data_IF_896617668486
#
_entry.id   IF_896617668486
#
_cell.length_a   1.000
_cell.length_b   1.000
_cell.length_c   1.000
_cell.angle_alpha   90.00
_cell.angle_beta   90.00
_cell.angle_gamma   90.00
#
_symmetry.space_group_name_H-M   'P 1'
#
loop_
_entity.id
_entity.type
_entity.pdbx_description
1 polymer ?
#
# COMPACT_ATOMS: atom_id res chain seq x y z
N UNK A 1 67.02 -40.46 -9.65
CA UNK A 1 65.74 -40.98 -9.18
C UNK A 1 65.21 -40.45 -7.49
N UNK A 2 65.53 -40.22 -6.84
CA UNK A 2 65.40 -39.46 -5.24
C UNK A 2 64.82 -38.38 -5.53
N UNK A 3 65.39 -37.30 -6.29
CA UNK A 3 64.68 -36.09 -6.38
C UNK A 3 63.48 -35.88 -7.00
N UNK A 4 63.83 -36.82 -8.59
CA UNK A 4 62.25 -36.88 -9.09
C UNK A 4 61.21 -37.32 -8.23
N UNK A 5 61.75 -38.28 -7.80
CA UNK A 5 60.09 -38.72 -6.81
C UNK A 5 59.79 -38.09 -5.41
N UNK A 6 60.80 -36.85 -4.77
CA UNK A 6 60.70 -36.20 -4.43
C UNK A 6 59.53 -34.97 -4.85
N UNK A 7 59.89 -34.55 -6.19
CA UNK A 7 58.81 -33.71 -6.64
C UNK A 7 57.72 -33.91 -6.86
N UNK A 8 57.66 -35.39 -7.39
CA UNK A 8 56.15 -35.72 -8.16
C UNK A 8 55.26 -36.00 -6.46
N UNK A 9 55.77 -36.24 -5.73
CA UNK A 9 54.87 -36.55 -4.15
C UNK A 9 54.64 -34.54 -3.76
N UNK A 10 55.70 -33.82 -3.79
CA UNK A 10 55.04 -32.22 -3.41
C UNK A 10 54.02 -32.40 -4.43
N UNK A 11 54.29 -32.35 -5.78
CA UNK A 11 53.04 -32.01 -6.96
C UNK A 11 51.78 -32.74 -6.38
N UNK A 12 51.69 -34.03 -5.91
CA UNK A 12 50.73 -35.07 -5.68
C UNK A 12 50.08 -34.01 -4.48
N UNK A 13 50.60 -33.51 -3.12
CA UNK A 13 50.31 -33.28 -1.77
C UNK A 13 49.63 -31.69 -2.41
N UNK A 14 50.13 -31.10 -3.45
CA UNK A 14 49.60 -29.91 -3.74
C UNK A 14 48.35 -29.75 -4.48
N UNK A 15 48.31 -30.90 -5.21
CA UNK A 15 46.87 -31.27 -5.99
C UNK A 15 45.98 -31.63 -4.67
N UNK A 16 45.85 -32.06 -3.84
CA UNK A 16 45.47 -32.90 -3.23
C UNK A 16 44.73 -32.04 -2.16
N UNK A 17 45.86 -30.73 -1.81
CA UNK A 17 45.92 -29.72 -1.24
C UNK A 17 44.50 -28.90 -1.52
N UNK A 18 44.64 -28.63 -3.02
CA UNK A 18 43.65 -27.94 -3.65
C UNK A 18 42.35 -27.93 -3.95
N UNK A 19 42.32 -29.59 -4.11
CA UNK A 19 41.04 -30.52 -3.76
C UNK A 19 39.96 -30.39 -3.00
N UNK A 20 40.75 -30.31 -1.52
CA UNK A 20 40.31 -30.14 -0.24
C UNK A 20 39.88 -28.87 -0.05
N UNK A 21 40.34 -27.80 -0.30
CA UNK A 21 40.15 -26.62 -0.38
C UNK A 21 38.57 -25.95 -0.89
N UNK A 22 38.45 -26.55 -2.22
CA UNK A 22 37.07 -26.70 -2.97
C UNK A 22 36.20 -27.17 -2.35
N UNK A 23 36.40 -28.27 -1.87
CA UNK A 23 34.84 -29.16 -1.32
C UNK A 23 34.37 -28.56 0.38
N UNK A 24 35.60 -27.87 1.14
CA UNK A 24 35.45 -27.57 2.09
C UNK A 24 34.65 -25.81 1.97
N UNK A 25 35.24 -25.38 1.01
CA UNK A 25 34.12 -23.47 0.86
C UNK A 25 32.82 -24.38 -0.16
N UNK A 26 32.85 -25.17 -0.83
CA UNK A 26 31.66 -25.53 -1.47
C UNK A 26 30.86 -26.12 -0.30
N UNK A 27 30.88 -26.47 0.65
CA UNK A 27 30.19 -27.15 1.85
C UNK A 27 29.75 -25.87 2.93
N UNK A 28 30.83 -25.17 3.32
CA UNK A 28 30.81 -23.71 3.77
C UNK A 28 29.87 -22.35 3.42
N UNK A 29 29.91 -22.63 2.08
CA UNK A 29 28.88 -21.66 1.02
C UNK A 29 27.65 -22.24 1.02
N UNK A 30 27.53 -23.51 0.80
CA UNK A 30 25.78 -24.09 0.68
C UNK A 30 25.17 -23.97 1.87
N UNK A 31 25.74 -23.73 3.07
CA UNK A 31 25.38 -24.26 4.59
C UNK A 31 25.12 -22.16 4.51
N UNK A 32 25.39 -21.67 3.58
CA UNK A 32 25.26 -20.13 3.82
C UNK A 32 24.30 -19.86 2.93
N UNK A 33 23.94 -20.32 1.43
CA UNK A 33 23.24 -20.13 0.75
C UNK A 33 21.66 -20.54 0.80
N UNK A 34 21.80 -21.65 2.08
CA UNK A 34 20.29 -22.51 2.83
C UNK A 34 20.39 -21.20 3.39
N UNK A 35 19.86 -20.08 3.60
CA UNK A 35 19.24 -19.62 5.15
C UNK A 35 18.05 -19.71 5.28
N UNK A 36 18.32 -20.98 6.57
CA UNK A 36 17.06 -21.37 7.01
C UNK A 36 15.85 -20.64 7.40
N UNK A 37 16.45 -19.02 7.43
CA UNK A 37 15.82 -17.67 8.10
C UNK A 37 14.75 -17.11 6.55
N UNK A 38 15.24 -18.14 5.51
CA UNK A 38 14.75 -17.22 3.95
C UNK A 38 13.74 -18.51 3.83
N UNK A 39 12.41 -18.81 3.97
CA UNK A 39 11.54 -19.92 3.62
C UNK A 39 11.47 -19.89 2.29
N UNK A 40 12.34 -20.82 1.46
CA UNK A 40 12.45 -20.87 0.21
C UNK A 40 10.89 -21.90 -0.23
N UNK A 41 10.43 -22.56 0.75
CA UNK A 41 9.28 -23.42 1.00
C UNK A 41 7.88 -22.82 1.09
N UNK A 42 8.17 -21.62 1.90
CA UNK A 42 6.72 -20.90 2.45
C UNK A 42 5.86 -21.25 0.77
N UNK A 43 4.55 -21.38 1.20
CA UNK A 43 3.70 -21.06 0.51
C UNK A 43 3.03 -19.93 -0.16
N UNK A 44 2.54 -19.65 -1.10
CA UNK A 44 2.31 -18.09 -1.98
C UNK A 44 1.64 -17.44 -0.70
N UNK A 45 0.04 -17.73 -0.22
CA UNK A 45 -0.55 -17.72 0.75
C UNK A 45 0.35 -16.38 1.75
N UNK A 46 1.33 -17.10 1.98
CA UNK A 46 2.29 -16.58 3.40
C UNK A 46 3.41 -15.08 2.95
N UNK A 47 3.64 -15.01 1.85
CA UNK A 47 3.99 -13.95 1.77
C UNK A 47 3.50 -12.67 1.22
N UNK A 48 2.08 -13.29 0.33
CA UNK A 48 0.94 -12.22 0.33
C UNK A 48 0.29 -12.10 1.26
N UNK A 49 0.43 -12.57 2.81
CA UNK A 49 0.05 -12.23 3.98
C UNK A 49 0.79 -11.03 4.66
N UNK A 50 2.25 -11.23 4.51
CA UNK A 50 3.44 -10.25 4.96
C UNK A 50 3.29 -9.23 4.19
N UNK A 51 3.28 -9.26 2.67
CA UNK A 51 2.95 -8.01 1.81
C UNK A 51 1.28 -7.37 2.24
N UNK A 52 0.48 -7.79 2.86
CA UNK A 52 -0.89 -6.71 3.25
C UNK A 52 -0.30 -6.61 4.51
N UNK A 53 0.19 -7.33 5.30
CA UNK A 53 0.68 -6.48 7.09
C UNK A 53 1.49 -5.16 6.76
N UNK A 54 2.54 -5.83 5.63
CA UNK A 54 3.71 -4.23 5.63
C UNK A 54 2.95 -2.76 4.52
N UNK A 55 1.73 -3.43 3.94
CA UNK A 55 1.06 -2.33 2.98
C UNK A 55 -0.07 -1.31 4.40
N UNK A 56 -0.66 -2.43 5.05
CA UNK A 56 -0.98 -1.99 6.08
C UNK A 56 -0.36 -0.83 6.74
N UNK A 57 1.34 -1.29 7.42
CA UNK A 57 2.22 -0.42 7.83
C UNK A 57 3.11 0.84 6.89
N UNK A 58 3.06 0.58 5.76
CA UNK A 58 2.78 1.49 4.74
C UNK A 58 1.79 2.95 4.53
N UNK A 59 0.93 2.10 4.04
CA UNK A 59 -0.45 2.65 4.12
C UNK A 59 -1.11 3.97 4.96
N UNK A 60 -0.88 3.37 5.92
CA UNK A 60 -1.83 4.05 7.37
C UNK A 60 -0.88 4.58 8.22
N UNK A 61 0.66 4.05 8.06
CA UNK A 61 1.61 4.63 8.80
C UNK A 61 2.22 6.26 8.39
N UNK A 62 3.45 6.52 8.74
CA UNK A 62 4.01 7.70 8.43
C UNK A 62 3.74 8.70 6.79
N UNK A 63 3.67 8.00 5.99
CA UNK A 63 2.82 8.44 4.90
C UNK A 63 1.54 9.43 5.26
N UNK A 64 0.62 8.53 5.78
CA UNK A 64 -0.58 9.10 6.32
C UNK A 64 -0.90 10.15 6.89
N UNK A 65 0.12 10.05 7.83
CA UNK A 65 0.78 10.90 9.52
C UNK A 65 0.90 12.23 8.56
N UNK A 66 1.77 12.36 7.95
CA UNK A 66 2.34 13.20 6.99
C UNK A 66 1.12 13.73 5.84
N UNK A 67 0.73 13.32 5.26
CA UNK A 67 -0.05 13.68 4.12
C UNK A 67 -1.43 14.51 4.75
N UNK A 68 -1.79 13.66 6.62
CA UNK A 68 -2.86 14.57 7.31
C UNK A 68 -1.81 15.90 7.78
N UNK A 69 -1.12 16.46 8.12
CA UNK A 69 0.25 17.53 8.57
C UNK A 69 -0.50 18.33 7.32
N UNK A 70 0.01 17.83 6.12
CA UNK A 70 0.15 19.04 5.36
C UNK A 70 -1.20 19.29 4.91
N UNK A 71 -2.04 18.34 4.64
CA UNK A 71 -3.60 18.66 4.38
C UNK A 71 -4.48 19.27 5.51
N UNK A 72 -3.48 19.27 6.89
CA UNK A 72 -4.25 20.70 7.52
C UNK A 72 -5.44 19.80 7.99
N UNK A 73 -5.74 18.39 8.31
CA UNK A 73 -6.47 17.50 8.60
C UNK A 73 -5.92 17.21 9.89
N UNK A 74 -4.59 17.47 10.68
CA UNK A 74 -3.82 17.31 11.88
C UNK A 74 -3.01 18.33 11.35
N UNK A 75 -2.34 18.75 12.90
CA UNK A 75 -0.83 19.13 13.29
C UNK A 75 -0.28 18.68 14.05
N UNK A 76 1.13 18.81 13.40
CA UNK A 76 2.51 18.73 13.77
C UNK A 76 2.80 19.07 15.00
N UNK A 77 2.77 18.91 16.19
CA UNK A 77 2.44 19.65 17.49
C UNK A 77 3.53 19.94 18.13
N UNK A 78 4.47 18.69 18.20
CA UNK A 78 5.86 18.11 18.73
C UNK A 78 7.00 17.42 18.10
N UNK A 79 8.16 18.03 18.47
CA UNK A 79 9.23 17.37 18.05
C UNK A 79 9.51 17.02 16.80
N UNK A 80 9.68 16.26 15.99
CA UNK A 80 10.31 16.12 14.68
C UNK A 80 8.76 16.72 13.58
N UNK A 81 7.37 16.21 14.25
CA UNK A 81 6.35 16.53 13.22
C UNK A 81 5.82 18.14 13.56
N UNK A 82 6.45 18.40 14.71
CA UNK A 82 6.69 20.19 14.42
C UNK A 82 7.32 20.71 13.22
N UNK A 83 8.39 19.90 13.02
CA UNK A 83 9.28 20.54 11.21
C UNK A 83 8.41 20.15 10.73
N UNK A 84 8.00 19.11 10.41
CA UNK A 84 7.10 18.75 9.20
C UNK A 84 5.76 19.46 9.27
N UNK A 85 4.93 20.06 10.14
CA UNK A 85 4.28 20.73 9.59
C UNK A 85 4.50 22.31 9.44
N UNK A 86 5.93 22.37 9.29
CA UNK A 86 6.53 23.57 8.36
C UNK A 86 7.46 23.12 7.13
N UNK A 87 7.33 22.30 6.70
CA UNK A 87 7.90 21.34 5.60
C UNK A 87 9.50 21.37 5.53
N UNK A 88 9.92 21.21 7.16
CA UNK A 88 11.33 21.24 7.57
C UNK A 88 11.44 19.59 7.46
N UNK A 89 11.18 18.91 6.00
CA UNK A 89 11.54 17.43 5.84
C UNK A 89 12.56 17.14 5.37
N UNK A 90 13.51 15.69 5.03
CA UNK A 90 14.90 15.31 4.62
C UNK A 90 14.36 14.30 3.72
N UNK A 91 14.99 13.87 3.17
CA UNK A 91 14.69 12.45 2.40
C UNK A 91 15.76 11.23 3.33
N UNK A 92 15.85 11.07 4.38
CA UNK A 92 16.09 10.35 5.24
C UNK A 92 15.08 10.00 6.43
N UNK A 93 13.68 11.34 6.27
CA UNK A 93 12.66 11.24 6.93
C UNK A 93 12.07 9.86 6.17
N UNK A 94 11.82 9.69 5.27
CA UNK A 94 11.70 8.44 4.56
C UNK A 94 12.34 7.29 4.37
N UNK A 95 13.12 6.76 4.75
CA UNK A 95 14.17 5.81 4.53
C UNK A 95 12.99 4.63 5.02
N UNK A 96 12.50 4.53 6.33
CA UNK A 96 11.84 3.17 6.47
C UNK A 96 10.61 3.22 5.74
N UNK A 97 9.69 4.21 5.04
CA UNK A 97 8.64 4.06 4.48
C UNK A 97 9.18 3.23 2.58
N UNK A 98 10.27 4.12 2.42
CA UNK A 98 11.05 3.37 1.49
C UNK A 98 11.21 1.85 1.32
N UNK A 99 11.79 1.32 2.49
CA UNK A 99 12.14 0.45 2.39
C UNK A 99 10.83 -0.62 2.78
N UNK A 100 9.80 -0.49 3.57
CA UNK A 100 8.79 -1.23 3.31
C UNK A 100 8.15 -0.99 1.94
N UNK A 101 8.24 0.14 1.47
CA UNK A 101 7.48 -0.19 0.20
C UNK A 101 8.12 -1.50 -0.87
N UNK A 102 9.55 -1.03 -1.19
CA UNK A 102 10.26 -1.81 -2.23
C UNK A 102 10.39 -3.38 -1.44
N UNK A 103 11.06 -3.33 -0.09
CA UNK A 103 11.47 -4.50 0.51
C UNK A 103 10.32 -5.33 0.83
N UNK A 104 9.53 -5.22 1.56
CA UNK A 104 8.59 -5.69 2.42
C UNK A 104 6.90 -5.53 1.52
N UNK A 105 6.71 -5.24 0.66
CA UNK A 105 5.59 -4.76 0.18
C UNK A 105 5.90 -5.79 -1.41
N UNK A 106 6.70 -4.91 -2.44
CA UNK A 106 6.89 -5.01 -3.91
C UNK A 106 7.27 -6.59 -3.91
N UNK A 107 8.24 -6.56 -3.45
CA UNK A 107 8.91 -7.99 -2.98
C UNK A 107 8.30 -9.22 -2.95
N UNK A 108 7.21 -9.07 -1.64
CA UNK A 108 6.89 -10.19 -1.32
C UNK A 108 5.75 -10.07 -2.30
N UNK A 109 4.51 -9.40 -2.84
CA UNK A 109 3.82 -9.18 -3.85
C UNK A 109 4.50 -10.07 -4.84
N UNK A 110 5.85 -9.48 -5.01
CA UNK A 110 6.37 -10.59 -6.90
C UNK A 110 6.48 -12.14 -6.17
N UNK A 111 6.74 -12.58 -5.58
CA UNK A 111 7.28 -13.87 -4.85
C UNK A 111 5.67 -14.34 -4.57
N UNK A 112 4.85 -13.66 -4.03
CA UNK A 112 3.40 -14.21 -3.78
C UNK A 112 2.91 -14.30 -5.17
N UNK A 113 2.64 -13.63 -6.10
CA UNK A 113 2.74 -13.65 -7.77
C UNK A 113 3.51 -15.21 -8.49
N UNK A 114 4.02 -15.30 -8.42
CA UNK A 114 5.41 -16.44 -8.65
C UNK A 114 4.81 -17.46 -8.42
N UNK A 115 4.96 -17.60 -7.07
CA UNK A 115 4.07 -18.51 -6.15
C UNK A 115 2.86 -19.54 -6.65
N UNK A 116 2.04 -18.48 -6.79
CA UNK A 116 0.58 -18.93 -6.41
C UNK A 116 0.42 -19.06 -8.51
N UNK A 117 1.01 -18.80 -9.42
CA UNK A 117 1.04 -19.44 -10.64
C UNK A 117 1.84 -20.76 -10.39
N UNK A 118 2.85 -21.27 -9.74
CA UNK A 118 3.17 -22.60 -9.53
C UNK A 118 2.19 -23.36 -9.13
N UNK A 119 1.49 -22.80 -8.25
CA UNK A 119 0.84 -23.42 -7.20
C UNK A 119 -0.66 -23.60 -7.29
N UNK A 120 -1.33 -22.81 -8.91
CA UNK A 120 -2.48 -22.57 -10.04
C UNK A 120 -3.01 -21.99 -8.83
N UNK A 121 -2.68 -21.18 -7.84
CA UNK A 121 -3.85 -20.42 -7.32
C UNK A 121 -4.04 -18.67 -7.97
N UNK A 122 -4.66 -19.11 -9.05
CA UNK A 122 -5.05 -18.14 -9.79
C UNK A 122 -5.53 -16.48 -9.46
N UNK A 123 -6.67 -16.84 -7.96
CA UNK A 123 -7.48 -15.69 -7.77
C UNK A 123 -6.29 -15.11 -6.77
N UNK A 124 -5.65 -16.11 -5.97
CA UNK A 124 -4.26 -15.71 -5.58
C UNK A 124 -3.49 -14.41 -6.05
N UNK A 125 -3.11 -14.94 -7.35
CA UNK A 125 -2.61 -14.11 -8.16
C UNK A 125 -3.05 -12.63 -8.70
N UNK A 126 -4.46 -12.69 -9.02
CA UNK A 126 -4.89 -12.14 -9.64
C UNK A 126 -5.17 -10.93 -8.73
N UNK A 127 -5.08 -10.50 -6.82
CA UNK A 127 -5.54 -10.20 -6.05
C UNK A 127 -4.08 -9.36 -5.80
N UNK A 128 -2.89 -10.40 -5.72
CA UNK A 128 -1.96 -9.88 -5.74
C UNK A 128 -1.27 -8.74 -6.65
N UNK A 129 -1.89 -8.94 -7.69
CA UNK A 129 -1.33 -8.11 -9.13
C UNK A 129 -2.19 -6.70 -9.10
N UNK A 130 -4.07 -6.59 -8.68
CA UNK A 130 -4.37 -5.51 -8.08
C UNK A 130 -3.81 -4.38 -6.85
N UNK A 131 -3.47 -5.24 -5.98
CA UNK A 131 -2.44 -4.47 -4.74
C UNK A 131 -1.15 -4.36 -4.80
N UNK A 132 -0.85 -4.71 -5.87
CA UNK A 132 0.68 -4.31 -6.30
C UNK A 132 0.58 -3.16 -7.55
N UNK A 133 -0.34 -2.85 -8.26
CA UNK A 133 -0.62 -1.99 -8.99
C UNK A 133 -1.38 -0.42 -7.98
N UNK A 134 -2.49 -0.96 -7.26
CA UNK A 134 -2.50 0.10 -6.46
C UNK A 134 -1.31 0.82 -5.18
N UNK A 135 -0.48 -0.47 -5.00
CA UNK A 135 0.72 -0.06 -4.28
C UNK A 135 1.82 1.26 -4.77
N UNK A 136 1.89 0.25 -6.43
CA UNK A 136 3.30 1.10 -6.94
C UNK A 136 2.54 2.42 -7.46
N UNK A 137 0.88 2.43 -7.58
CA UNK A 137 0.72 3.71 -8.22
C UNK A 137 0.29 5.26 -7.00
N UNK A 138 0.69 4.48 -5.16
CA UNK A 138 0.46 5.13 -4.39
C UNK A 138 1.84 5.87 -4.12
N UNK A 139 2.84 4.91 -4.36
CA UNK A 139 4.71 4.87 -4.58
C UNK A 139 4.91 6.29 -5.47
N UNK A 140 4.03 5.68 -6.28
CA UNK A 140 4.69 6.90 -7.69
C UNK A 140 3.75 8.25 -7.55
N UNK A 141 2.64 8.37 -6.55
CA UNK A 141 1.90 9.68 -6.55
C UNK A 141 2.75 10.45 -5.12
N UNK A 142 3.49 9.64 -4.06
CA UNK A 142 4.37 10.19 -3.13
C UNK A 142 5.87 10.18 -3.88
N UNK A 143 6.71 10.08 -4.46
CA UNK A 143 7.93 10.26 -5.13
C UNK A 143 8.71 10.57 -6.13
N UNK A 144 7.13 10.73 -7.02
CA UNK A 144 7.14 11.03 -8.92
C UNK A 144 7.40 9.85 -9.47
N UNK A 145 9.02 10.07 -9.81
CA UNK A 145 9.75 8.49 -11.33
C UNK A 145 10.40 8.07 -9.74
N UNK A 146 10.17 6.91 -9.84
CA UNK A 146 10.83 5.48 -8.94
C UNK A 146 11.11 4.40 -10.02
N UNK A 147 11.94 3.69 -9.53
CA UNK A 147 11.79 2.34 -10.11
C UNK A 147 10.56 1.29 -9.53
N UNK A 148 10.51 0.53 -10.96
CA UNK A 148 9.59 0.14 -11.04
C UNK A 148 9.61 -1.51 -11.98
N UNK A 149 10.06 -1.13 -12.95
CA UNK A 149 9.87 -2.57 -13.95
C UNK A 149 11.54 -3.51 -13.81
N UNK A 150 12.34 -2.76 -13.25
CA UNK A 150 13.42 -3.46 -12.71
C UNK A 150 13.31 -3.79 -11.28
N UNK A 151 12.59 -3.36 -10.41
CA UNK A 151 12.49 -3.31 -8.97
C UNK A 151 12.10 -4.73 -8.63
N UNK A 152 12.67 -5.23 -7.29
CA UNK A 152 12.32 -6.14 -6.60
C UNK A 152 12.67 -7.69 -7.76
N UNK A 153 13.57 -7.93 -8.46
CA UNK A 153 14.33 -8.46 -8.99
C UNK A 153 16.02 -9.04 -9.02
N UNK A 154 16.63 -9.20 -8.04
CA UNK A 154 17.89 -8.71 -7.61
C UNK A 154 18.92 -9.90 -8.42
N UNK A 155 17.95 -11.19 -8.85
CA UNK A 155 18.62 -12.14 -10.25
C UNK A 155 19.18 -11.12 -11.13
N UNK A 156 18.37 -10.23 -11.54
CA UNK A 156 18.48 -9.23 -12.51
C UNK A 156 19.57 -8.16 -12.64
N UNK A 157 19.29 -7.35 -11.13
CA UNK A 157 19.60 -5.90 -11.38
C UNK A 157 19.86 -5.83 -9.65
N UNK A 158 20.89 -5.38 -9.18
CA UNK A 158 20.62 -5.00 -7.70
C UNK A 158 20.56 -3.20 -8.10
N UNK A 159 20.88 -2.98 -8.81
CA UNK A 159 20.58 -0.96 -9.24
C UNK A 159 19.18 -0.73 -9.99
N UNK A 160 18.40 -1.60 -9.27
CA UNK A 160 17.22 -1.17 -10.61
C UNK A 160 17.23 0.71 -10.92
N UNK A 161 16.72 1.17 -12.71
CA UNK A 161 16.46 2.17 -13.27
C UNK A 161 15.28 3.07 -12.38
N UNK A 162 15.41 4.01 -12.40
CA UNK A 162 14.00 4.95 -12.09
C UNK A 162 13.21 4.98 -13.46
N UNK A 163 11.78 4.61 -13.08
CA UNK A 163 10.90 4.51 -14.45
C UNK A 163 9.87 6.11 -14.15
N UNK A 164 9.87 6.65 -15.13
CA UNK A 164 9.25 8.08 -15.21
C UNK A 164 7.97 7.92 -14.68
N UNK A 165 7.46 9.02 -13.67
CA UNK A 165 6.09 8.53 -12.93
C UNK A 165 4.64 8.37 -13.72
N UNK A 166 4.80 8.78 -14.82
CA UNK A 166 3.28 8.34 -15.94
C UNK A 166 3.79 7.02 -16.24
N UNK A 167 4.91 6.53 -17.00
CA UNK A 167 5.27 4.88 -16.95
C UNK A 167 4.48 3.98 -16.20
N UNK A 168 5.56 4.67 -14.37
CA UNK A 168 4.61 3.55 -13.33
C UNK A 168 3.42 3.78 -12.95
N UNK A 169 2.57 4.97 -13.77
CA UNK A 169 1.06 4.57 -13.34
C UNK A 169 0.71 3.97 -14.15
N UNK A 170 0.82 4.09 -15.57
CA UNK A 170 0.64 2.88 -17.03
C UNK A 170 1.27 1.63 -16.51
N UNK A 171 1.89 1.49 -15.87
CA UNK A 171 1.92 -0.06 -15.84
C UNK A 171 1.51 -0.63 -14.71
N UNK A 172 0.92 0.45 -13.51
CA UNK A 172 0.23 -0.12 -12.37
C UNK A 172 -0.87 -0.32 -12.44
N UNK A 173 -1.69 0.31 -13.60
CA UNK A 173 -2.81 0.32 -14.41
C UNK A 173 -3.07 -0.78 -15.05
N UNK A 174 -2.08 -1.36 -15.75
CA UNK A 174 -1.94 -2.84 -15.94
C UNK A 174 -2.00 -3.97 -15.52
N UNK A 175 -1.38 -3.88 -14.37
CA UNK A 175 -0.96 -4.65 -13.24
C UNK A 175 -2.59 -4.73 -12.92
N UNK A 176 -3.30 -3.63 -12.40
CA UNK A 176 -4.82 -4.02 -12.05
C UNK A 176 -5.61 -4.89 -12.75
N UNK A 177 -5.90 -4.39 -14.13
CA UNK A 177 -6.01 -4.74 -15.50
C UNK A 177 -6.17 -6.40 -15.52
N UNK A 178 -4.96 -6.77 -15.77
CA UNK A 178 -4.35 -8.07 -15.15
C UNK A 178 -5.28 -9.30 -14.31
N UNK A 179 -4.95 -8.25 -12.83
CA UNK A 179 -5.53 -8.67 -12.17
C UNK A 179 -7.45 -8.98 -12.05
N UNK A 180 -7.83 -8.19 -12.55
CA UNK A 180 -8.94 -8.13 -12.58
C UNK A 180 -9.72 -8.80 -13.68
N UNK A 181 -8.97 -9.15 -15.11
CA UNK A 181 -9.11 -10.00 -15.83
C UNK A 181 -9.23 -11.64 -14.75
N UNK A 182 -7.58 -11.81 -14.17
CA UNK A 182 -8.19 -13.32 -13.75
C UNK A 182 -8.55 -13.73 -12.89
N UNK A 183 -9.26 -12.62 -12.23
CA UNK A 183 -10.50 -12.65 -10.65
C UNK A 183 -11.50 -13.39 -11.42
N UNK A 184 -11.47 -12.30 -12.51
CA UNK A 184 -13.11 -12.15 -13.27
C UNK A 184 -13.34 -14.02 -13.73
N UNK A 185 -12.04 -14.41 -14.62
CA UNK A 185 -12.15 -15.78 -14.89
C UNK A 185 -11.91 -16.83 -13.72
N UNK A 186 -11.59 -16.22 -12.21
CA UNK A 186 -11.37 -17.12 -11.39
C UNK A 186 -11.76 -16.80 -10.06
N UNK A 187 -13.45 -16.64 -9.95
CA UNK A 187 -14.11 -16.17 -8.87
C UNK A 187 -14.13 -16.60 -7.37
N UNK A 188 -13.40 -17.78 -7.11
CA UNK A 188 -13.11 -18.40 -5.80
C UNK A 188 -12.43 -17.36 -4.88
N UNK A 189 -13.19 -17.64 -3.78
CA UNK A 189 -12.57 -16.57 -2.51
C UNK A 189 -11.03 -16.88 -1.69
N UNK A 190 -10.39 -16.17 -2.11
CA UNK A 190 -9.17 -16.18 -1.23
C UNK A 190 -9.55 -16.77 0.33
N UNK A 191 -8.56 -18.28 0.71
CA UNK A 191 -9.12 -18.90 2.16
C UNK A 191 -8.22 -17.77 3.24
N UNK A 192 -7.35 -16.89 3.39
CA UNK A 192 -7.10 -15.64 3.87
C UNK A 192 -7.01 -14.12 3.51
N UNK A 193 -6.94 -13.13 4.34
CA UNK A 193 -7.34 -12.04 3.70
C UNK A 193 -7.25 -10.75 4.92
N UNK A 194 -6.36 -10.07 5.03
CA UNK A 194 -6.45 -9.51 6.47
C UNK A 194 -7.28 -8.12 6.10
N UNK A 195 -7.98 -7.36 5.04
CA UNK A 195 -8.51 -6.32 4.82
C UNK A 195 -10.04 -7.02 4.66
N UNK A 196 -11.01 -5.25 5.12
CA UNK A 196 -12.38 -5.71 4.40
C UNK A 196 -13.23 -6.59 2.94
N UNK A 197 -11.87 -6.94 2.68
CA UNK A 197 -12.95 -7.83 1.38
C UNK A 197 -13.44 -9.11 1.67
N UNK A 198 -12.27 -9.62 2.63
CA UNK A 198 -12.60 -11.09 3.50
C UNK A 198 -12.41 -11.76 2.65
N UNK A 199 -11.63 -11.88 1.56
CA UNK A 199 -11.15 -12.69 0.53
C UNK A 199 -12.35 -12.95 -0.59
N UNK A 200 -12.94 -12.22 -0.53
CA UNK A 200 -14.12 -11.77 -1.87
C UNK A 200 -13.46 -11.20 -3.37
N UNK A 201 -13.34 -12.15 -4.16
CA UNK A 201 -13.03 -11.75 -5.56
C UNK A 201 -13.59 -10.55 -5.95
N UNK A 202 -14.87 -10.57 -5.96
CA UNK A 202 -15.87 -9.51 -6.72
C UNK A 202 -15.89 -8.48 -5.52
N UNK A 203 -15.46 -8.44 -4.35
CA UNK A 203 -15.02 -6.90 -3.76
C UNK A 203 -13.36 -6.30 -4.19
N UNK A 204 -12.66 -7.46 -4.82
CA UNK A 204 -11.50 -6.98 -5.02
C UNK A 204 -11.49 -6.37 -6.19
N UNK A 205 -12.57 -7.09 -7.36
CA UNK A 205 -12.58 -6.57 -9.00
C UNK A 205 -12.90 -4.73 -8.30
N UNK A 206 -13.73 -4.99 -7.64
CA UNK A 206 -14.18 -3.29 -7.30
C UNK A 206 -13.11 -2.68 -7.06
N UNK A 207 -12.27 -3.02 -6.14
CA UNK A 207 -11.24 -2.23 -5.53
C UNK A 207 -10.36 -2.03 -6.76
N UNK A 208 -9.63 -3.02 -7.64
CA UNK A 208 -9.22 -2.87 -9.09
C UNK A 208 -9.78 -1.76 -9.73
N UNK A 209 -11.25 -1.62 -10.03
CA UNK A 209 -11.50 -0.52 -10.45
C UNK A 209 -11.40 0.68 -9.83
N UNK A 210 -11.78 0.86 -8.82
CA UNK A 210 -11.42 2.26 -8.19
C UNK A 210 -10.12 3.17 -7.74
N UNK A 211 -9.70 1.60 -8.00
CA UNK A 211 -7.60 2.11 -7.88
C UNK A 211 -7.32 2.61 -9.37
N UNK A 212 -7.70 1.94 -10.14
CA UNK A 212 -7.57 1.88 -11.54
C UNK A 212 -8.26 3.81 -12.27
N UNK A 213 -9.62 3.97 -11.46
CA UNK A 213 -10.34 5.37 -11.71
C UNK A 213 -9.12 6.40 -10.90
N UNK A 214 -8.72 6.31 -9.55
CA UNK A 214 -7.70 7.19 -9.27
C UNK A 214 -6.62 7.50 -9.88
N UNK A 215 -5.79 6.26 -10.70
CA UNK A 215 -4.73 6.51 -11.31
C UNK A 215 -5.00 7.23 -12.82
N UNK A 216 -6.52 6.84 -13.21
CA UNK A 216 -6.31 7.96 -14.49
C UNK A 216 -6.45 8.64 -14.51
N UNK A 217 -7.23 9.53 -13.17
CA UNK A 217 -7.47 10.94 -12.77
C UNK A 217 -6.45 11.46 -12.52
N UNK A 218 -5.21 10.94 -12.07
CA UNK A 218 -3.98 11.48 -11.56
C UNK A 218 -3.10 11.69 -13.07
N UNK A 219 -3.43 10.82 -13.95
CA UNK A 219 -3.06 10.81 -15.89
C UNK A 219 -3.81 11.82 -15.89
N UNK A 220 -5.18 12.00 -16.08
CA UNK A 220 -5.80 12.78 -16.75
C UNK A 220 -5.39 14.50 -16.48
N UNK A 221 -4.69 15.02 -15.33
CA UNK A 221 -4.58 15.59 -14.98
C UNK A 221 -2.85 16.52 -15.47
N UNK A 222 -1.93 15.59 -15.86
CA UNK A 222 -1.10 16.27 -17.10
C UNK A 222 -1.35 16.44 -18.04
N UNK A 223 -2.42 15.88 -18.97
CA UNK A 223 -2.74 16.74 -20.28
C UNK A 223 -3.62 17.72 -19.86
N UNK A 224 -4.27 18.49 -18.94
CA UNK A 224 -5.55 19.39 -18.64
C UNK A 224 -6.92 18.50 -19.18
N UNK A 225 -6.57 16.88 -17.93
CA UNK A 225 -8.01 16.85 -18.51
C UNK A 225 -8.77 16.19 -19.66
N UNK A 226 -7.92 16.16 -20.38
CA UNK A 226 -8.61 15.28 -22.16
C UNK A 226 -9.89 14.18 -21.71
N UNK A 227 -10.73 14.47 -22.86
CA UNK A 227 -12.14 13.72 -22.50
C UNK A 227 -11.94 12.22 -22.76
N UNK A 228 -11.33 11.88 -23.88
CA UNK A 228 -10.63 10.24 -23.88
C UNK A 228 -10.52 9.78 -22.46
N UNK A 229 -9.55 10.67 -21.60
CA UNK A 229 -9.16 9.54 -20.57
C UNK A 229 -10.16 10.16 -19.28
N UNK A 230 -10.72 11.19 -19.65
CA UNK A 230 -12.01 11.00 -18.61
C UNK A 230 -13.08 10.35 -19.04
N UNK A 231 -13.05 9.71 -19.83
CA UNK A 231 -14.55 8.46 -19.80
C UNK A 231 -14.11 7.28 -19.46
N UNK A 232 -12.60 6.76 -19.91
CA UNK A 232 -12.32 6.19 -18.95
C UNK A 232 -12.58 6.03 -17.40
N UNK A 233 -12.33 7.04 -16.75
CA UNK A 233 -12.08 7.10 -15.62
C UNK A 233 -13.43 6.86 -15.24
N UNK A 234 -14.98 7.54 -15.59
CA UNK A 234 -16.13 7.12 -15.53
C UNK A 234 -16.23 5.62 -15.74
N UNK A 235 -15.95 5.13 -16.68
CA UNK A 235 -16.07 3.89 -16.89
C UNK A 235 -15.50 2.87 -16.13
N UNK A 236 -14.34 2.98 -15.37
CA UNK A 236 -13.73 2.42 -14.36
C UNK A 236 -14.51 2.57 -12.78
N UNK A 237 -14.42 3.78 -12.78
CA UNK A 237 -15.28 4.44 -11.34
C UNK A 237 -16.68 3.83 -11.15
N UNK A 238 -17.31 3.68 -12.64
CA UNK A 238 -18.82 2.84 -12.35
C UNK A 238 -19.24 1.46 -12.20
N UNK A 239 -17.84 0.77 -12.55
CA UNK A 239 -17.74 -0.79 -11.81
C UNK A 239 -16.98 -0.34 -9.95
N UNK A 240 -16.34 0.07 -9.87
CA UNK A 240 -15.94 0.55 -8.55
C UNK A 240 -16.43 0.57 -7.64
N UNK A 241 -16.17 0.81 -6.49
CA UNK A 241 -16.86 0.98 -4.80
C UNK A 241 -18.06 2.21 -5.21
N UNK A 242 -18.96 2.10 -4.70
CA UNK A 242 -19.62 3.40 -5.38
C UNK A 242 -21.10 3.33 -4.03
N UNK A 243 -21.31 1.61 -3.41
CA UNK A 243 -22.06 1.89 -2.71
C UNK A 243 -22.04 2.25 -1.73
N UNK A 244 -23.14 3.70 -0.83
CA UNK A 244 -23.08 3.99 0.49
C UNK A 244 -23.38 3.37 1.40
N UNK A 245 -24.49 1.89 1.24
CA UNK A 245 -25.08 1.25 2.29
C UNK A 245 -23.56 0.93 3.52
N UNK A 246 -23.99 1.09 4.57
CA UNK A 246 -23.06 0.75 5.82
C UNK A 246 -22.88 -0.54 6.05
N UNK A 247 -22.37 -1.27 6.48
CA UNK A 247 -21.62 -2.14 7.04
C UNK A 247 -21.93 -2.00 9.09
N UNK A 248 -22.61 -3.03 9.63
CA UNK A 248 -22.52 -3.10 11.10
C UNK A 248 -21.33 -2.50 11.78
N UNK A 249 -20.02 -2.77 10.81
CA UNK A 249 -18.86 -2.05 11.53
C UNK A 249 -18.99 -0.39 11.38
N UNK A 250 -19.95 0.06 11.08
CA UNK A 250 -19.75 1.46 10.60
C UNK A 250 -19.48 1.89 9.18
N UNK A 251 -18.45 1.19 8.30
CA UNK A 251 -17.89 1.34 7.02
C UNK A 251 -19.01 0.52 6.27
N UNK A 252 -18.82 1.33 4.52
CA UNK A 252 -19.29 0.84 3.77
C UNK A 252 -19.38 -0.69 3.49
N UNK A 253 -20.46 -0.94 3.14
CA UNK A 253 -20.35 -2.91 2.56
C UNK A 253 -19.19 -3.11 2.21
N UNK A 254 -19.04 -2.35 1.07
CA UNK A 254 -17.94 -2.30 -0.53
C UNK A 254 -16.15 -1.41 -0.16
N UNK A 255 -16.54 -1.00 0.87
CA UNK A 255 -15.53 -0.39 1.34
C UNK A 255 -14.10 -0.54 1.70
N UNK A 256 -13.01 -0.97 0.85
CA UNK A 256 -11.35 -1.05 0.66
C UNK A 256 -11.05 -0.49 2.45
N UNK A 257 -10.93 -1.38 3.64
CA UNK A 257 -10.12 -0.61 4.91
C UNK A 257 -9.39 -2.14 5.13
N UNK A 258 -8.73 -1.68 6.29
CA UNK A 258 -7.84 -2.43 7.23
C UNK A 258 -8.93 -2.20 8.49
N UNK A 259 -9.14 -3.70 8.70
CA UNK A 259 -9.45 -3.92 10.23
C UNK A 259 -8.91 -4.13 11.43
N UNK A 260 -8.98 -3.32 12.65
CA UNK A 260 -7.98 -3.58 13.75
C UNK A 260 -8.82 -4.20 14.67
N UNK A 261 -7.71 -4.97 15.79
CA UNK A 261 -8.29 -5.35 17.16
C UNK A 261 -7.86 -4.77 18.21
N UNK A 262 -7.59 -4.93 19.21
CA UNK A 262 -8.01 -4.11 20.45
C UNK A 262 -6.77 -3.87 21.10
N UNK A 263 -5.84 -4.59 20.55
CA UNK A 263 -4.04 -5.39 20.91
C UNK A 263 -3.38 -5.00 19.79
N UNK A 264 -2.35 -4.68 20.46
CA UNK A 264 -0.60 -5.09 19.70
C UNK A 264 -0.30 -6.15 18.97
N UNK A 265 -0.79 -7.14 19.49
CA UNK A 265 -0.89 -8.82 18.63
C UNK A 265 -2.17 -8.65 17.87
N UNK A 266 -3.02 -7.80 18.41
CA UNK A 266 -4.74 -7.95 17.56
C UNK A 266 -4.39 -7.39 16.32
N UNK A 267 -2.98 -6.53 15.94
CA UNK A 267 -3.22 -5.32 15.26
C UNK A 267 -4.32 -4.23 15.11
N UNK A 268 -3.47 -3.24 16.29
CA UNK A 268 -4.50 -1.97 16.66
C UNK A 268 -4.33 -1.42 15.50
N UNK A 269 -4.87 -0.19 15.32
CA UNK A 269 -5.14 1.01 14.66
C UNK A 269 -3.78 1.43 14.86
N UNK A 270 -3.01 2.08 13.69
CA UNK A 270 -1.36 2.53 13.96
C UNK A 270 -1.72 4.03 14.22
N UNK A 271 -2.50 4.57 13.76
CA UNK A 271 -2.68 5.78 14.37
C UNK A 271 -2.87 6.34 15.73
N UNK A 272 -4.08 5.25 16.35
CA UNK A 272 -3.87 5.07 17.96
C UNK A 272 -2.56 4.67 18.76
N UNK A 273 -1.42 3.72 17.94
CA UNK A 273 -0.52 3.14 18.47
C UNK A 273 0.45 4.35 18.82
N UNK A 274 0.33 5.58 17.78
CA UNK A 274 1.55 6.51 17.35
C UNK A 274 1.24 7.80 18.49
N UNK A 275 -0.27 7.81 18.35
CA UNK A 275 -0.72 8.77 19.58
C UNK A 275 -0.81 8.71 20.65
N UNK A 276 -1.37 7.83 21.19
CA UNK A 276 -1.41 7.05 22.46
C UNK A 276 -0.46 6.46 23.18
N UNK A 277 0.28 5.85 22.71
CA UNK A 277 1.43 4.67 23.17
C UNK A 277 2.57 5.22 22.46
N UNK A 278 2.74 5.19 21.35
CA UNK A 278 4.43 5.60 21.14
C UNK A 278 4.95 7.25 21.37
N UNK A 279 3.87 8.21 21.08
CA UNK A 279 4.71 9.71 20.06
C UNK A 279 2.92 10.65 21.10
N UNK A 280 2.89 10.20 22.16
CA UNK A 280 1.67 11.16 23.05
C UNK A 280 1.99 12.69 22.17
N UNK A 281 1.09 13.47 21.90
CA UNK A 281 1.31 15.14 21.73
C UNK A 281 1.91 15.41 19.84
N UNK A 282 2.50 14.27 19.85
CA UNK A 282 2.80 14.47 18.35
C UNK A 282 2.27 14.88 17.72
N UNK A 283 0.98 14.36 17.11
CA UNK A 283 0.10 14.53 16.08
C UNK A 283 -0.89 14.86 17.55
N UNK A 284 -1.96 16.77 16.54
CA UNK A 284 -3.09 17.15 17.84
C UNK A 284 -3.98 17.30 16.64
N UNK A 285 -5.42 17.92 16.85
CA UNK A 285 -6.19 18.57 15.97
C UNK A 285 -5.74 20.01 15.94
N UNK A 286 -5.28 21.08 17.07
CA UNK A 286 -4.75 21.82 17.52
C UNK A 286 -5.77 22.82 16.61
N UNK A 287 -6.96 23.01 16.28
CA UNK A 287 -7.41 24.14 15.60
C UNK A 287 -7.28 23.80 14.21
N UNK A 288 -6.32 22.79 13.70
CA UNK A 288 -6.27 22.69 11.82
C UNK A 288 -7.40 23.24 11.18
N UNK A 289 -6.77 23.13 9.94
CA UNK A 289 -8.00 23.87 8.66
C UNK A 289 -9.10 22.80 9.24
N UNK A 290 -9.18 21.54 9.08
CA UNK A 290 -10.37 20.73 8.98
C UNK A 290 -11.42 20.90 10.29
N UNK A 291 -10.88 21.64 11.72
CA UNK A 291 -11.26 21.37 12.22
C UNK A 291 -12.34 22.83 12.69
N UNK A 292 -11.66 23.88 12.22
CA UNK A 292 -12.13 25.11 11.56
C UNK A 292 -13.44 25.17 10.68
N UNK A 293 -13.04 24.36 9.53
CA UNK A 293 -13.76 23.59 8.31
C UNK A 293 -15.43 23.15 8.95
N UNK A 294 -15.36 22.57 9.54
CA UNK A 294 -16.11 21.38 10.28
C UNK A 294 -17.16 22.04 11.22
N UNK A 295 -16.34 22.76 12.34
CA UNK A 295 -16.88 23.64 13.45
C UNK A 295 -17.66 24.95 13.04
N UNK A 296 -17.23 25.57 11.76
CA UNK A 296 -17.74 26.74 11.09
C UNK A 296 -19.29 26.56 10.73
N UNK A 297 -19.61 25.21 10.08
CA UNK A 297 -20.61 24.25 9.87
C UNK A 297 -22.05 23.71 10.91
N UNK A 298 -21.49 23.80 12.44
CA UNK A 298 -22.26 23.79 13.45
C UNK A 298 -22.66 22.20 13.31
N UNK A 299 -24.47 22.18 13.86
CA UNK A 299 -24.92 20.92 13.61
C UNK A 299 -24.86 19.54 12.37
N UNK A 300 -25.00 20.73 11.31
CA UNK A 300 -24.85 19.58 10.17
C UNK A 300 -23.63 18.94 9.91
N UNK A 301 -22.48 19.29 10.33
CA UNK A 301 -21.55 18.80 9.97
C UNK A 301 -20.77 18.09 11.78
N UNK A 302 -21.50 18.25 12.73
CA UNK A 302 -21.55 18.10 14.29
C UNK A 302 -21.11 15.93 14.32
N UNK A 303 -21.88 15.31 13.69
CA UNK A 303 -21.50 13.65 13.51
C UNK A 303 -20.19 13.77 12.86
N UNK A 304 -19.18 14.70 11.93
CA UNK A 304 -18.32 14.16 11.36
C UNK A 304 -16.99 14.83 12.38
N UNK A 305 -17.34 16.09 12.96
CA UNK A 305 -16.87 16.48 13.35
C UNK A 305 -16.02 15.78 14.86
N UNK A 306 -17.20 14.97 15.93
CA UNK A 306 -17.33 14.37 16.29
C UNK A 306 -16.86 12.90 16.16
N UNK A 307 -16.37 12.55 15.28
CA UNK A 307 -16.21 11.34 14.49
C UNK A 307 -14.18 11.63 14.86
N UNK A 308 -14.46 12.58 13.67
CA UNK A 308 -12.82 12.69 14.18
C UNK A 308 -11.89 14.28 15.39
N UNK A 309 -12.57 14.44 15.79
CA UNK A 309 -12.06 15.12 17.00
C UNK A 309 -12.77 15.41 17.97
N UNK A 310 -11.73 15.39 19.61
CA UNK A 310 -12.18 16.03 20.67
C UNK A 310 -13.03 17.44 20.91
N UNK A 311 -14.01 17.35 21.52
CA UNK A 311 -14.96 18.58 21.56
C UNK A 311 -14.55 19.72 22.51
N UNK A 312 -13.42 20.00 23.00
CA UNK A 312 -12.40 20.99 23.09
C UNK A 312 -11.46 21.36 21.59
N UNK A 313 -11.54 20.69 20.51
CA UNK A 313 -11.03 20.92 19.17
C UNK A 313 -9.22 20.82 19.00
N UNK A 314 -8.73 20.15 20.33
CA UNK A 314 -7.39 20.07 20.43
C UNK A 314 -6.99 19.12 19.99
N UNK A 315 -7.23 17.79 20.19
CA UNK A 315 -6.82 16.50 19.90
C UNK A 315 -7.94 15.42 19.43
N UNK A 316 -6.78 14.58 18.31
CA UNK A 316 -7.69 13.72 17.61
C UNK A 316 -8.57 12.54 18.37
N UNK A 317 -9.97 12.25 18.08
CA UNK A 317 -10.18 11.66 19.05
C UNK A 317 -9.64 10.13 18.66
N UNK A 318 -9.57 9.50 19.71
CA UNK A 318 -8.55 8.39 19.85
C UNK A 318 -9.82 7.46 21.07
N UNK A 319 -10.84 7.78 21.75
CA UNK A 319 -11.99 7.09 22.39
C UNK A 319 -12.85 6.15 21.47
N UNK A 320 -13.40 5.34 21.56
CA UNK A 320 -14.77 4.18 21.03
C UNK A 320 -15.34 5.41 20.34
N UNK A 321 -15.50 5.11 19.04
CA UNK A 321 -16.66 5.38 18.07
C UNK A 321 -16.04 7.06 17.38
N UNK A 322 -14.42 7.54 18.16
CA UNK A 322 -13.35 8.26 16.94
C UNK A 322 -12.46 7.15 15.77
N UNK A 323 -12.55 8.31 15.30
CA UNK A 323 -11.84 7.63 13.59
C UNK A 323 -10.19 6.78 14.02
N UNK A 324 -9.77 7.69 15.21
CA UNK A 324 -8.09 7.10 15.55
C UNK A 324 -8.26 6.23 16.80
N UNK A 325 -9.72 5.38 17.32
CA UNK A 325 -9.79 4.34 18.64
C UNK A 325 -9.23 3.35 18.40
N UNK A 326 -8.50 2.60 19.56
CA UNK A 326 -7.81 1.49 19.10
C UNK A 326 -8.15 0.20 18.23
N UNK A 327 -9.63 0.15 17.78
CA UNK A 327 -9.98 -0.70 16.63
C UNK A 327 -10.61 -0.47 16.10
N UNK A 328 -10.43 1.25 15.42
CA UNK A 328 -11.01 1.74 14.55
C UNK A 328 -10.29 1.49 13.10
N UNK A 329 -11.43 1.29 11.90
CA UNK A 329 -11.08 0.48 10.69
C UNK A 329 -10.14 2.15 10.27
N UNK A 330 -9.15 1.71 9.35
CA UNK A 330 -9.04 2.67 8.21
C UNK A 330 -8.90 2.75 7.07
N UNK A 331 -9.69 3.61 5.83
CA UNK A 331 -9.99 3.37 5.14
C UNK A 331 -8.73 4.04 3.85
N UNK A 332 -8.44 2.93 2.69
CA UNK A 332 -7.70 2.59 1.81
C UNK A 332 -8.46 2.99 0.55
N UNK A 333 -9.80 3.12 0.18
CA UNK A 333 -10.59 3.43 -0.90
C UNK A 333 -12.06 3.36 -0.32
N UNK A 334 -13.17 4.70 -0.51
CA UNK A 334 -14.01 4.42 -0.07
C UNK A 334 -15.36 4.77 -0.91
N UNK A 335 -16.43 4.10 -1.25
CA UNK A 335 -17.67 4.61 -2.01
C UNK A 335 -17.52 6.16 -2.14
N UNK A 336 -16.93 7.52 -1.29
CA UNK A 336 -17.30 8.91 -1.09
C UNK A 336 -16.26 9.09 -1.87
N UNK A 337 -15.26 8.73 -2.18
CA UNK A 337 -14.03 8.71 -3.12
C UNK A 337 -13.97 8.53 -4.70
N UNK A 338 -14.38 7.22 -4.46
CA UNK A 338 -14.61 7.04 -6.18
C UNK A 338 -16.38 7.57 -6.79
N UNK A 339 -16.97 8.13 -5.73
CA UNK A 339 -18.34 9.15 -5.94
C UNK A 339 -17.62 10.19 -6.75
N UNK A 340 -16.71 10.58 -5.64
CA UNK A 340 -16.04 12.42 -6.13
C UNK A 340 -15.68 12.39 -7.47
N UNK A 341 -14.93 11.22 -7.27
CA UNK A 341 -14.16 10.95 -8.48
C UNK A 341 -14.98 11.31 -10.60
N UNK A 342 -16.23 10.64 -9.83
CA UNK A 342 -17.12 10.43 -11.03
C UNK A 342 -18.01 12.01 -11.29
N UNK A 343 -17.96 12.51 -9.65
CA UNK A 343 -18.66 13.82 -9.85
C UNK A 343 -17.42 14.72 -10.27
N UNK A 344 -16.21 14.72 -10.44
CA UNK A 344 -15.58 15.55 -11.02
C UNK A 344 -15.02 15.22 -12.05
N UNK A 345 -15.08 13.81 -12.71
CA UNK A 345 -14.82 13.81 -13.90
C UNK A 345 -16.05 14.13 -14.96
N UNK A 346 -17.14 14.21 -14.64
CA UNK A 346 -18.33 14.57 -15.08
C UNK A 346 -18.51 15.90 -15.19
N UNK A 347 -17.95 16.66 -14.05
CA UNK A 347 -18.08 18.62 -13.84
C UNK A 347 -16.93 19.00 -15.48
N UNK A 348 -15.98 18.55 -15.47
CA UNK A 348 -15.12 18.13 -16.20
C UNK A 348 -15.21 18.33 -17.93
N UNK A 349 -16.13 17.41 -17.94
CA UNK A 349 -16.73 16.84 -19.53
C UNK A 349 -18.25 17.82 -19.60
N UNK A 350 -18.39 18.90 -18.79
CA UNK A 350 -19.77 19.73 -18.71
C UNK A 350 -21.03 18.95 -18.62
N UNK A 351 -21.04 17.69 -17.91
CA UNK A 351 -22.30 16.29 -17.51
C UNK A 351 -22.58 17.26 -16.08
N UNK A 352 -22.98 18.50 -15.83
CA UNK A 352 -23.16 18.90 -14.71
C UNK A 352 -24.15 18.13 -13.75
N UNK A 353 -25.37 17.95 -14.43
CA UNK A 353 -26.34 17.19 -13.99
C UNK A 353 -26.14 15.87 -13.23
N UNK A 354 -24.95 15.25 -14.20
CA UNK A 354 -24.54 13.84 -13.33
C UNK A 354 -23.34 14.41 -12.22
N UNK A 355 -22.66 15.24 -12.66
CA UNK A 355 -21.67 15.29 -11.24
C UNK A 355 -22.16 16.04 -10.57
N UNK A 356 -23.96 16.82 -10.20
CA UNK A 356 -24.17 16.73 -9.07
C UNK A 356 -25.25 15.75 -8.15
N UNK A 357 -25.25 14.98 -9.18
CA UNK A 357 -25.69 13.79 -8.49
C UNK A 357 -24.90 12.68 -7.86
N UNK A 358 -24.11 12.65 -8.37
CA UNK A 358 -22.58 11.70 -7.72
C UNK A 358 -22.41 12.47 -6.45
N UNK A 359 -21.88 13.57 -6.40
CA UNK A 359 -21.63 14.73 -5.34
C UNK A 359 -22.47 14.84 -4.53
N UNK A 360 -23.68 14.73 -4.51
CA UNK A 360 -24.55 14.18 -3.30
C UNK A 360 -24.78 13.46 -3.00
N UNK A 361 -24.49 12.36 -3.63
CA UNK A 361 -24.37 10.68 -2.83
C UNK A 361 -23.45 10.38 -2.46
N UNK A 362 -22.47 11.13 -2.64
CA UNK A 362 -20.74 11.08 -2.17
C UNK A 362 -20.79 10.97 -0.47
#
# INVERSE_FOLDING_TARGET
MKKVISLFIIALIASLAFVGCQKITENYIKGYEDNPLLPSTAPAIKFFAGAQGAFIEFYEGFPSQLAAVWAQQATGADRQFAGFDVYNITANDFSNDWFLAYTRVLTNLRIAQQKAQEEGLLNLYGVAKILEGLHMGTVAALWGDVPYSEAAQPEKTLTPKYDNQIDVYNAAIAAIDEGIQVLTQNPASLAQDLYSTGGSTAKWIKVGYSAKARLLMHLARKDNYPSAILNQVIQAAQQGITSTQRASAGYGTDDFVFTHGTTQAGNMNLWYSFIVLDRAGYLRALKCFAVKMLGARGAAESGRFNYYFTADSNDLRTTTGGAYAVSAYFPVIRASETLLILAEANARLGNTTEAVNYLNQA
#
